data_IF_483400503273
#
_entry.id   IF_483400503273
#
_cell.length_a   1.000
_cell.length_b   1.000
_cell.length_c   1.000
_cell.angle_alpha   90.00
_cell.angle_beta   90.00
_cell.angle_gamma   90.00
#
_symmetry.space_group_name_H-M   'P 1'
#
loop_
_entity.id
_entity.type
_entity.pdbx_description
1 polymer ?
#
# COMPACT_ATOMS: atom_id res chain seq x y z
N UNK A 1 -13.35 6.48 -6.74
CA UNK A 1 -14.71 7.07 -6.70
C UNK A 1 -15.96 7.41 -7.45
N UNK A 2 -15.72 6.80 -8.77
CA UNK A 2 -16.96 6.10 -9.58
C UNK A 2 -17.50 5.18 -8.67
N UNK A 3 -17.42 4.84 -7.45
CA UNK A 3 -17.51 3.44 -7.07
C UNK A 3 -18.67 3.85 -5.86
N UNK A 4 -18.69 4.61 -5.58
CA UNK A 4 -19.87 5.60 -4.76
C UNK A 4 -20.64 5.62 -5.16
N UNK A 5 -21.20 5.90 -6.51
CA UNK A 5 -22.69 6.18 -7.77
C UNK A 5 -22.99 4.69 -7.39
N UNK A 6 -22.84 3.57 -6.73
CA UNK A 6 -23.11 2.17 -7.13
C UNK A 6 -23.89 1.35 -5.96
N UNK A 7 -23.04 1.85 -5.00
CA UNK A 7 -23.38 0.75 -3.87
C UNK A 7 -24.53 1.59 -3.33
N UNK A 8 -25.10 2.62 -3.41
CA UNK A 8 -26.69 2.91 -3.31
C UNK A 8 -28.03 2.98 -4.58
N UNK A 9 -27.77 2.26 -5.40
CA UNK A 9 -28.61 1.40 -6.41
C UNK A 9 -28.82 -0.07 -5.72
N UNK A 10 -28.09 -0.61 -5.04
CA UNK A 10 -28.03 -1.88 -5.21
C UNK A 10 -28.64 -2.78 -3.91
N UNK A 11 -29.58 -2.09 -3.23
CA UNK A 11 -29.92 -2.48 -1.88
C UNK A 11 -31.69 -2.71 -1.90
N UNK A 12 -32.20 -3.09 -3.50
CA UNK A 12 -33.35 -3.77 -3.79
C UNK A 12 -33.52 -4.63 -4.76
N UNK A 13 -32.96 -5.86 -4.26
CA UNK A 13 -32.73 -6.79 -4.93
C UNK A 13 -33.28 -8.36 -3.80
N UNK A 14 -34.76 -8.85 -4.53
CA UNK A 14 -35.19 -9.74 -3.56
C UNK A 14 -34.40 -11.24 -3.35
N UNK A 15 -34.64 -11.83 -2.45
CA UNK A 15 -34.45 -13.14 -2.01
C UNK A 15 -34.85 -14.12 -2.28
N UNK A 16 -34.89 -14.98 -2.96
CA UNK A 16 -35.32 -16.34 -3.12
C UNK A 16 -34.95 -17.25 -4.32
N UNK A 17 -34.61 -18.39 -3.12
CA UNK A 17 -34.53 -19.79 -3.26
C UNK A 17 -33.34 -20.53 -4.70
N UNK A 18 -32.57 -20.94 -4.05
CA UNK A 18 -32.81 -22.64 -4.07
C UNK A 18 -31.10 -23.40 -4.45
N UNK A 19 -31.72 -24.09 -3.60
CA UNK A 19 -29.99 -25.65 -3.52
C UNK A 19 -30.54 -26.54 -4.35
N UNK A 20 -28.47 -26.81 -5.06
CA UNK A 20 -28.22 -28.33 -5.61
C UNK A 20 -26.81 -28.35 -5.29
N UNK A 21 -26.04 -29.05 -5.00
CA UNK A 21 -24.71 -29.22 -4.92
C UNK A 21 -24.71 -31.17 -5.99
N UNK A 22 -23.64 -30.52 -6.73
CA UNK A 22 -22.84 -32.18 -7.19
C UNK A 22 -20.89 -32.36 -6.46
N UNK A 23 -21.39 -33.57 -6.41
CA UNK A 23 -19.89 -34.60 -5.91
C UNK A 23 -18.81 -34.11 -6.43
N UNK A 24 -17.59 -34.02 -5.58
CA UNK A 24 -16.11 -33.84 -5.77
C UNK A 24 -15.29 -35.13 -6.85
N UNK A 25 -14.82 -35.48 -7.17
CA UNK A 25 -14.00 -36.06 -7.75
C UNK A 25 -12.48 -36.05 -6.76
N UNK A 26 -11.58 -37.35 -6.55
CA UNK A 26 -10.21 -37.53 -5.74
C UNK A 26 -9.66 -37.13 -6.93
N UNK A 27 -7.93 -36.60 -6.34
CA UNK A 27 -6.99 -36.02 -7.35
C UNK A 27 -6.19 -37.41 -6.99
N UNK A 28 -5.38 -37.72 -8.20
CA UNK A 28 -3.87 -38.97 -8.27
C UNK A 28 -2.82 -38.43 -7.82
N UNK A 29 -2.32 -39.01 -6.86
CA UNK A 29 -0.82 -39.03 -6.26
C UNK A 29 0.23 -39.47 -7.74
N UNK A 30 1.30 -38.23 -7.59
CA UNK A 30 2.14 -38.08 -8.51
C UNK A 30 3.26 -38.14 -7.06
N UNK A 31 4.61 -38.98 -7.36
CA UNK A 31 5.61 -39.30 -6.94
C UNK A 31 6.51 -38.41 -7.89
N UNK A 32 7.22 -37.81 -7.07
CA UNK A 32 9.03 -36.94 -8.13
C UNK A 32 10.37 -36.90 -7.10
N UNK A 33 11.08 -37.57 -7.23
CA UNK A 33 12.20 -37.93 -6.36
C UNK A 33 13.02 -36.67 -6.24
N UNK A 34 14.08 -36.32 -5.26
CA UNK A 34 14.58 -35.22 -5.01
C UNK A 34 15.88 -35.39 -4.35
N UNK A 35 16.83 -35.38 -5.07
CA UNK A 35 18.36 -35.50 -5.11
C UNK A 35 18.87 -35.10 -4.25
N UNK A 36 19.08 -35.26 -3.26
CA UNK A 36 19.77 -34.92 -1.72
C UNK A 36 21.20 -34.83 -2.30
N UNK A 37 21.92 -33.20 -2.25
CA UNK A 37 23.44 -33.03 -2.39
C UNK A 37 23.44 -32.48 -0.93
N UNK A 38 24.77 -34.20 -0.32
CA UNK A 38 25.25 -33.71 0.81
C UNK A 38 26.57 -32.65 0.53
N UNK A 39 26.51 -31.88 1.39
CA UNK A 39 27.63 -30.74 1.68
C UNK A 39 28.16 -31.57 2.55
N UNK A 40 29.63 -31.74 2.25
CA UNK A 40 30.80 -32.44 3.55
C UNK A 40 31.40 -31.60 4.09
N UNK A 41 31.27 -31.14 5.44
CA UNK A 41 31.60 -30.07 6.53
C UNK A 41 32.89 -31.17 6.71
N UNK A 42 34.17 -30.30 6.30
CA UNK A 42 35.37 -31.05 6.92
C UNK A 42 35.39 -30.22 8.73
N UNK A 43 35.72 -30.92 9.51
CA UNK A 43 36.26 -30.88 10.87
C UNK A 43 37.57 -29.98 10.80
N UNK A 44 38.12 -29.27 11.35
CA UNK A 44 39.36 -28.91 11.58
C UNK A 44 39.05 -28.78 13.33
N UNK A 45 39.59 -29.73 14.09
CA UNK A 45 40.23 -29.45 15.65
C UNK A 45 40.95 -28.55 15.83
N UNK A 46 40.68 -27.19 16.57
CA UNK A 46 41.67 -26.69 17.55
C UNK A 46 42.15 -27.24 18.81
N UNK A 47 43.19 -26.90 19.06
CA UNK A 47 44.04 -27.97 20.52
C UNK A 47 43.72 -26.20 21.42
N UNK A 48 43.55 -26.64 22.86
CA UNK A 48 43.13 -25.82 23.48
C UNK A 48 43.78 -24.66 24.11
N UNK A 49 43.18 -23.66 24.46
CA UNK A 49 43.94 -22.63 25.47
C UNK A 49 43.43 -22.28 26.30
N UNK A 50 44.68 -21.55 27.69
CA UNK A 50 44.13 -21.65 29.13
C UNK A 50 43.15 -20.51 29.34
N UNK A 51 42.74 -21.45 30.49
CA UNK A 51 41.71 -20.09 31.23
C UNK A 51 42.33 -18.70 31.60
N UNK A 52 42.39 -17.53 31.22
CA UNK A 52 43.03 -16.63 31.87
C UNK A 52 41.29 -15.65 31.95
N UNK A 53 41.17 -14.99 34.00
CA UNK A 53 40.19 -14.73 34.02
C UNK A 53 40.61 -13.32 33.57
N UNK A 54 39.87 -12.74 32.27
CA UNK A 54 40.02 -11.15 32.16
C UNK A 54 38.71 -10.92 32.17
N UNK A 55 38.78 -9.65 33.38
CA UNK A 55 37.86 -8.64 34.03
C UNK A 55 37.37 -8.37 33.02
N UNK A 56 36.29 -8.49 32.77
CA UNK A 56 35.22 -7.86 31.19
C UNK A 56 35.01 -6.48 31.91
N UNK A 57 35.83 -5.13 31.33
CA UNK A 57 35.34 -3.93 31.39
C UNK A 57 33.85 -3.60 30.67
N UNK A 58 33.20 -3.42 31.86
CA UNK A 58 31.61 -3.39 31.53
C UNK A 58 31.52 -2.16 30.58
N UNK A 59 31.81 -2.11 29.52
CA UNK A 59 31.46 -0.33 28.67
C UNK A 59 30.44 -0.63 29.17
N UNK A 60 29.97 1.15 29.60
CA UNK A 60 28.61 2.00 29.69
C UNK A 60 27.94 1.36 28.14
N UNK A 61 26.68 1.22 28.44
CA UNK A 61 25.57 1.01 27.39
C UNK A 61 25.28 1.93 26.96
N UNK A 62 25.62 2.57 25.59
CA UNK A 62 25.40 3.99 25.08
C UNK A 62 23.45 3.78 24.83
N UNK A 63 22.74 4.71 24.80
CA UNK A 63 21.52 4.44 24.44
C UNK A 63 21.36 3.85 23.09
N UNK A 64 21.90 4.37 22.16
CA UNK A 64 21.58 4.09 20.92
C UNK A 64 22.16 1.88 20.74
N UNK A 65 22.96 1.56 21.11
CA UNK A 65 22.75 0.41 21.86
C UNK A 65 22.06 -0.42 22.10
N UNK A 66 21.38 0.05 23.06
CA UNK A 66 20.05 -0.25 23.77
C UNK A 66 18.54 -0.15 23.02
N UNK A 67 18.81 0.75 22.25
CA UNK A 67 17.57 0.72 21.28
C UNK A 67 18.06 -0.24 20.21
N UNK A 68 18.92 -0.04 19.72
CA UNK A 68 19.42 -1.56 18.86
C UNK A 68 19.29 -2.89 18.88
N UNK A 69 19.15 -3.35 19.79
CA UNK A 69 19.34 -4.46 21.12
C UNK A 69 17.72 -4.88 21.19
N UNK A 70 16.60 -3.52 21.47
CA UNK A 70 15.12 -3.47 22.43
C UNK A 70 14.45 -4.01 20.76
N UNK A 71 15.00 -2.86 19.90
CA UNK A 71 14.04 -2.81 18.56
C UNK A 71 13.91 -3.97 17.92
N UNK A 72 15.16 -5.40 18.23
CA UNK A 72 15.23 -6.23 17.41
C UNK A 72 14.54 -7.41 18.58
N UNK A 73 13.86 -7.53 19.76
CA UNK A 73 13.29 -8.36 20.88
C UNK A 73 11.96 -8.52 20.75
N UNK A 74 11.67 -9.78 20.37
CA UNK A 74 9.92 -9.54 19.86
C UNK A 74 8.98 -9.26 21.27
N UNK A 75 9.34 -9.83 22.09
CA UNK A 75 9.09 -9.23 23.40
C UNK A 75 8.90 -7.50 23.45
N UNK A 76 9.27 -6.63 22.95
CA UNK A 76 9.47 -5.49 22.99
C UNK A 76 8.63 -5.05 22.24
N UNK A 77 8.56 -5.75 21.09
CA UNK A 77 7.97 -5.47 19.92
C UNK A 77 6.91 -5.41 20.22
N UNK A 78 6.14 -6.58 20.58
CA UNK A 78 4.59 -7.26 20.50
C UNK A 78 4.02 -6.11 21.74
N UNK A 79 5.01 -5.57 22.96
CA UNK A 79 4.41 -4.87 23.70
C UNK A 79 4.30 -3.55 23.19
N UNK A 80 5.40 -2.70 22.59
CA UNK A 80 5.10 -1.65 21.23
C UNK A 80 3.59 -1.42 21.16
N UNK A 81 3.12 -2.78 19.68
CA UNK A 81 1.86 -2.55 19.17
C UNK A 81 0.82 -2.56 19.79
N UNK A 82 0.74 -3.55 21.03
CA UNK A 82 -0.45 -3.66 22.24
C UNK A 82 -0.50 -2.44 22.60
N UNK A 83 0.36 -1.68 23.25
CA UNK A 83 0.48 -0.68 23.67
C UNK A 83 -0.06 0.69 22.84
N UNK A 84 0.43 0.72 21.25
CA UNK A 84 -0.53 1.63 20.51
C UNK A 84 -1.39 1.45 20.52
N UNK A 85 -1.96 0.41 20.35
CA UNK A 85 -3.40 0.10 19.89
C UNK A 85 -4.29 0.18 20.84
N UNK A 86 -3.55 -0.10 22.38
CA UNK A 86 -4.78 -0.13 23.21
C UNK A 86 -4.45 1.27 23.91
N UNK A 87 -4.09 2.16 23.45
CA UNK A 87 -4.37 3.69 23.55
C UNK A 87 -5.24 4.37 22.51
N UNK A 88 -4.99 3.84 21.31
CA UNK A 88 -5.78 3.78 20.01
C UNK A 88 -7.38 3.78 20.47
N UNK A 89 -7.51 2.38 21.05
CA UNK A 89 -8.74 2.21 21.36
C UNK A 89 -9.37 3.03 22.51
N UNK A 90 -8.83 3.70 23.82
CA UNK A 90 -8.93 4.61 24.53
C UNK A 90 -9.60 5.47 24.13
N UNK A 91 -8.55 6.04 23.08
CA UNK A 91 -8.68 7.51 22.98
C UNK A 91 -9.59 7.95 21.60
N UNK A 92 -10.16 7.04 21.31
CA UNK A 92 -11.17 6.56 19.82
C UNK A 92 -12.40 6.43 20.64
N UNK A 93 -12.37 6.01 22.20
CA UNK A 93 -13.63 5.88 22.81
C UNK A 93 -14.41 7.20 24.03
N UNK A 94 -13.26 7.38 23.91
CA UNK A 94 -12.67 9.45 24.32
C UNK A 94 -13.70 10.35 23.24
N UNK A 95 -12.77 9.96 22.14
CA UNK A 95 -13.10 10.79 21.05
C UNK A 95 -14.81 11.07 20.98
N UNK A 96 -15.39 9.57 21.30
CA UNK A 96 -16.85 9.49 21.02
C UNK A 96 -17.57 10.23 22.14
N UNK A 97 -17.07 10.12 23.37
CA UNK A 97 -17.66 10.57 24.36
C UNK A 97 -17.98 11.88 23.75
N UNK A 98 -17.03 12.86 23.32
CA UNK A 98 -16.77 14.51 23.50
C UNK A 98 -17.23 14.55 22.19
N UNK A 99 -17.36 13.70 20.81
CA UNK A 99 -18.28 14.11 20.38
C UNK A 99 -19.88 14.35 20.10
N UNK A 100 -19.99 13.64 20.94
CA UNK A 100 -21.77 13.24 20.88
C UNK A 100 -22.05 12.53 19.66
N UNK A 101 -21.11 11.62 19.04
CA UNK A 101 -21.75 11.23 17.80
C UNK A 101 -22.00 12.30 16.82
N UNK A 102 -21.57 13.48 16.58
CA UNK A 102 -22.12 14.60 15.64
C UNK A 102 -22.44 14.29 14.50
N UNK A 103 -22.27 13.22 13.51
CA UNK A 103 -23.25 12.62 12.94
C UNK A 103 -22.56 13.66 11.36
N UNK A 104 -22.47 12.86 10.15
CA UNK A 104 -22.05 13.38 9.08
C UNK A 104 -23.20 14.19 8.69
N UNK A 105 -22.89 15.57 8.61
CA UNK A 105 -23.66 16.64 8.00
C UNK A 105 -22.79 17.06 6.94
N UNK A 106 -23.18 16.96 5.37
CA UNK A 106 -22.36 16.89 4.33
C UNK A 106 -23.05 17.26 3.20
N UNK A 107 -23.50 18.84 3.10
CA UNK A 107 -24.04 19.10 1.80
C UNK A 107 -23.54 19.78 0.74
N UNK A 108 -21.90 19.48 0.65
CA UNK A 108 -21.35 20.82 -0.54
C UNK A 108 -21.09 19.91 -2.11
N UNK A 109 -20.79 18.12 -1.98
CA UNK A 109 -20.46 17.50 -2.78
C UNK A 109 -20.50 17.54 -4.20
N UNK A 110 -21.69 17.87 -4.19
CA UNK A 110 -22.92 17.63 -5.94
C UNK A 110 -22.69 18.66 -6.43
N UNK A 111 -22.73 19.99 -6.57
CA UNK A 111 -22.94 21.52 -7.35
C UNK A 111 -20.97 21.17 -8.82
N UNK A 112 -20.59 20.03 -7.15
CA UNK A 112 -19.05 20.58 -7.62
C UNK A 112 -18.60 19.22 -9.11
N UNK A 113 -19.78 18.40 -9.58
CA UNK A 113 -19.65 17.24 -10.24
C UNK A 113 -20.04 17.78 -11.79
N UNK A 114 -21.13 18.70 -11.79
CA UNK A 114 -21.90 18.90 -13.17
C UNK A 114 -21.56 19.50 -14.18
N UNK A 115 -20.27 20.65 -14.00
CA UNK A 115 -19.66 21.04 -14.62
C UNK A 115 -18.70 20.52 -15.26
N UNK A 116 -18.00 18.95 -15.06
CA UNK A 116 -17.33 18.61 -14.93
C UNK A 116 -17.19 17.53 -16.50
N UNK A 117 -18.68 17.13 -16.21
CA UNK A 117 -19.48 16.16 -16.97
C UNK A 117 -19.87 16.90 -18.11
N UNK A 118 -20.43 18.11 -17.93
CA UNK A 118 -21.02 18.99 -18.99
C UNK A 118 -19.61 19.70 -19.91
N UNK A 119 -18.67 19.88 -19.18
CA UNK A 119 -17.39 19.76 -20.05
C UNK A 119 -17.03 18.84 -21.09
N UNK A 120 -16.92 17.43 -20.15
CA UNK A 120 -16.70 16.42 -20.86
C UNK A 120 -17.23 16.37 -22.25
N UNK A 121 -18.81 16.35 -21.93
CA UNK A 121 -19.79 15.62 -22.61
C UNK A 121 -20.03 16.58 -23.75
N UNK A 122 -19.39 17.92 -23.59
CA UNK A 122 -19.41 18.92 -25.16
C UNK A 122 -18.29 18.49 -25.59
N UNK A 123 -17.17 17.91 -24.97
CA UNK A 123 -16.13 18.05 -26.18
C UNK A 123 -14.91 18.74 -25.49
N UNK A 124 -15.17 19.45 -24.97
CA UNK A 124 -14.38 20.56 -24.22
C UNK A 124 -13.06 19.91 -23.19
N UNK A 125 -12.27 19.79 -24.10
CA UNK A 125 -10.88 19.07 -23.17
C UNK A 125 -10.17 19.39 -22.72
N UNK A 126 -10.06 20.75 -23.09
CA UNK A 126 -8.81 21.50 -22.32
C UNK A 126 -9.25 22.03 -21.52
N UNK A 127 -10.80 22.23 -21.25
CA UNK A 127 -11.30 23.32 -20.12
C UNK A 127 -11.16 22.24 -19.02
N UNK A 128 -11.59 20.74 -19.08
CA UNK A 128 -11.59 19.51 -18.71
C UNK A 128 -10.75 19.59 -18.16
N UNK A 129 -9.30 19.56 -18.59
CA UNK A 129 -8.25 19.69 -18.27
C UNK A 129 -7.19 20.49 -16.58
N UNK A 130 -7.90 22.09 -17.14
CA UNK A 130 -7.47 22.88 -16.13
C UNK A 130 -8.51 22.63 -15.21
N UNK A 131 -9.80 22.48 -14.97
CA UNK A 131 -11.02 22.07 -14.51
C UNK A 131 -10.59 21.45 -13.05
N UNK A 132 -9.89 20.25 -13.64
CA UNK A 132 -9.46 19.32 -12.55
C UNK A 132 -8.85 20.01 -11.14
N UNK A 133 -8.04 20.13 -11.56
CA UNK A 133 -6.65 20.74 -10.20
C UNK A 133 -7.28 21.47 -9.25
N UNK A 134 -8.51 22.60 -10.06
CA UNK A 134 -8.88 23.93 -9.03
C UNK A 134 -10.47 22.51 -8.24
N UNK A 135 -10.49 21.59 -8.49
CA UNK A 135 -11.71 20.54 -7.89
C UNK A 135 -10.58 19.63 -6.89
N UNK A 136 -9.70 19.25 -7.09
CA UNK A 136 -9.51 18.23 -6.56
C UNK A 136 -9.31 17.80 -5.00
N UNK A 137 -8.75 19.53 -4.48
CA UNK A 137 -8.86 19.77 -3.08
C UNK A 137 -9.56 20.80 -2.67
N UNK A 138 -11.21 20.71 -2.92
CA UNK A 138 -12.39 20.83 -2.68
C UNK A 138 -12.83 20.35 -1.76
N UNK A 139 -13.36 20.51 -0.70
CA UNK A 139 -14.20 19.83 0.53
C UNK A 139 -13.55 18.56 1.31
N UNK A 140 -12.16 18.65 1.35
CA UNK A 140 -11.59 17.79 2.69
C UNK A 140 -12.15 18.00 3.77
N UNK A 141 -12.62 17.52 4.85
CA UNK A 141 -12.69 17.92 6.06
C UNK A 141 -10.98 17.89 6.52
N UNK A 142 -10.70 18.40 7.60
CA UNK A 142 -9.46 18.33 8.56
C UNK A 142 -9.53 16.97 8.74
N UNK A 143 -10.09 16.13 9.44
CA UNK A 143 -9.94 14.91 10.03
C UNK A 143 -9.58 13.47 8.99
N UNK A 144 -10.22 13.94 7.45
CA UNK A 144 -9.33 13.69 6.32
C UNK A 144 -8.05 13.25 5.97
N UNK A 145 -7.95 14.63 6.36
CA UNK A 145 -6.67 15.34 5.35
C UNK A 145 -5.46 14.61 6.70
N UNK A 146 -5.59 15.04 7.96
CA UNK A 146 -4.81 14.44 9.24
C UNK A 146 -4.58 13.08 9.05
N UNK A 147 -5.31 12.47 8.92
CA UNK A 147 -5.47 10.89 8.40
C UNK A 147 -4.83 10.54 7.35
N UNK A 148 -4.96 11.11 5.99
CA UNK A 148 -4.12 10.46 4.65
C UNK A 148 -2.76 11.04 4.96
N UNK A 149 -2.46 12.01 5.68
CA UNK A 149 -1.09 12.85 6.45
C UNK A 149 -0.60 11.79 7.27
N UNK A 150 -1.18 11.34 8.13
CA UNK A 150 -0.46 10.25 9.28
C UNK A 150 -0.33 9.21 8.27
N UNK A 151 -1.19 9.20 7.47
CA UNK A 151 -0.44 7.71 6.83
C UNK A 151 0.53 7.56 5.65
N UNK A 152 0.92 8.62 5.02
CA UNK A 152 1.83 9.42 4.10
C UNK A 152 2.92 9.14 5.28
N UNK A 153 3.16 9.73 6.37
CA UNK A 153 4.00 9.77 7.33
C UNK A 153 4.69 8.64 7.76
N UNK A 154 3.68 7.78 8.05
CA UNK A 154 4.04 6.31 8.41
C UNK A 154 4.91 5.81 7.44
N UNK A 155 4.27 5.74 6.36
CA UNK A 155 5.04 4.98 5.40
C UNK A 155 6.68 5.63 4.72
N UNK A 156 6.61 6.97 4.90
CA UNK A 156 7.69 8.09 4.10
C UNK A 156 8.60 7.44 5.62
N UNK A 157 8.05 7.50 6.65
CA UNK A 157 9.10 7.10 7.22
C UNK A 157 10.11 5.91 7.19
N UNK A 158 8.91 4.72 7.32
CA UNK A 158 9.63 3.59 6.66
C UNK A 158 10.14 3.73 5.54
N UNK A 159 9.67 3.52 4.48
CA UNK A 159 10.77 4.73 3.29
C UNK A 159 11.85 4.67 3.49
N UNK A 160 12.03 5.60 4.05
CA UNK A 160 13.19 6.69 4.09
C UNK A 160 14.40 5.77 4.91
N UNK A 161 14.04 5.12 6.07
CA UNK A 161 14.93 4.53 6.78
C UNK A 161 15.05 2.97 5.76
N UNK A 162 14.15 2.39 4.94
CA UNK A 162 14.53 1.28 3.60
C UNK A 162 16.05 1.79 2.83
N UNK A 163 15.56 3.09 2.76
CA UNK A 163 16.79 3.04 2.03
C UNK A 163 18.03 3.77 2.61
N UNK A 164 17.85 3.66 3.85
CA UNK A 164 19.18 4.52 4.29
C UNK A 164 19.90 5.74 4.01
N UNK A 165 19.30 7.01 4.42
CA UNK A 165 19.60 8.26 4.00
C UNK A 165 20.14 8.24 5.17
N UNK A 166 21.68 8.78 5.48
CA UNK A 166 22.36 9.45 6.62
C UNK A 166 22.07 10.59 6.97
N UNK A 167 21.97 11.37 6.23
CA UNK A 167 21.69 12.57 6.44
C UNK A 167 20.60 13.20 5.67
N UNK A 168 20.05 14.57 6.21
CA UNK A 168 19.00 15.26 5.71
C UNK A 168 19.13 16.11 4.27
N UNK A 169 20.59 16.29 3.60
CA UNK A 169 20.87 16.45 2.53
C UNK A 169 21.30 15.60 1.59
N UNK A 170 20.88 14.35 1.83
CA UNK A 170 21.27 13.12 0.73
C UNK A 170 20.05 13.15 -0.11
N UNK A 171 20.27 13.44 -1.38
CA UNK A 171 19.36 13.75 -2.64
C UNK A 171 18.11 12.86 -2.66
N UNK A 172 18.49 11.35 -2.02
CA UNK A 172 16.99 10.41 -1.88
C UNK A 172 15.99 10.99 -0.70
N UNK A 173 16.75 11.79 0.35
CA UNK A 173 15.59 12.63 1.18
C UNK A 173 14.49 13.16 -0.27
N UNK A 174 15.26 14.11 -0.29
CA UNK A 174 14.60 15.25 -1.36
C UNK A 174 14.14 14.68 -2.23
N UNK A 175 14.61 13.48 -3.03
CA UNK A 175 14.03 12.77 -3.81
C UNK A 175 12.85 12.06 -3.31
N UNK A 176 12.69 11.61 -2.35
CA UNK A 176 11.39 10.92 -1.80
C UNK A 176 10.17 12.38 -1.49
N UNK A 177 10.26 13.46 -0.89
CA UNK A 177 9.76 14.33 -1.18
C UNK A 177 9.14 14.99 -2.41
N UNK A 178 9.80 14.83 -3.50
CA UNK A 178 9.81 15.02 -4.67
C UNK A 178 8.53 13.82 -5.40
N UNK A 179 9.31 13.24 -5.51
CA UNK A 179 8.19 11.72 -5.86
C UNK A 179 6.92 11.84 -5.19
N UNK A 180 6.80 12.04 -3.66
CA UNK A 180 5.59 11.94 -3.49
C UNK A 180 4.43 13.33 -4.23
N UNK A 181 5.63 14.31 -4.14
CA UNK A 181 4.31 15.46 -4.91
C UNK A 181 4.28 15.02 -6.28
N UNK A 182 4.84 14.08 -7.09
CA UNK A 182 4.87 13.70 -8.42
C UNK A 182 3.53 12.79 -8.34
N UNK A 183 3.63 12.00 -7.63
CA UNK A 183 2.48 10.94 -6.85
C UNK A 183 1.07 11.71 -6.89
N UNK A 184 1.38 12.78 -5.88
CA UNK A 184 -0.19 13.39 -5.93
C UNK A 184 -0.06 14.20 -7.47
N UNK A 185 0.43 14.61 -7.99
CA UNK A 185 0.31 15.52 -9.30
C UNK A 185 -0.24 14.52 -10.21
N UNK A 186 -0.10 13.12 -9.83
CA UNK A 186 -0.44 12.26 -11.02
C UNK A 186 -1.68 11.84 -10.97
N UNK A 187 -2.53 12.46 -9.76
CA UNK A 187 -3.95 11.96 -9.81
C UNK A 187 -5.09 12.74 -10.88
N UNK A 188 -3.98 13.55 -11.08
CA UNK A 188 -4.54 14.94 -12.54
C UNK A 188 -4.25 14.70 -13.31
N UNK A 189 -4.03 13.82 -14.63
CA UNK A 189 -3.82 13.31 -15.61
C UNK A 189 -4.64 12.06 -15.26
N UNK A 190 -4.43 11.17 -14.36
CA UNK A 190 -5.92 9.71 -13.89
C UNK A 190 -7.54 10.45 -13.87
N UNK A 191 -7.41 11.07 -13.68
CA UNK A 191 -8.77 12.07 -13.83
C UNK A 191 -9.19 12.43 -15.32
N UNK A 192 -8.61 13.04 -15.58
CA UNK A 192 -8.49 13.48 -17.32
C UNK A 192 -8.69 11.91 -17.68
N UNK A 193 -7.43 11.39 -18.01
CA UNK A 193 -8.04 10.11 -18.68
C UNK A 193 -9.23 9.07 -17.94
N UNK A 194 -9.80 9.37 -17.18
CA UNK A 194 -10.80 8.66 -16.52
C UNK A 194 -12.12 9.14 -17.42
N UNK A 195 -12.24 10.77 -17.39
CA UNK A 195 -13.51 11.00 -18.04
C UNK A 195 -13.05 11.11 -19.56
N UNK A 196 -11.82 10.89 -20.22
CA UNK A 196 -11.92 10.85 -21.36
C UNK A 196 -12.14 9.12 -21.72
N UNK A 197 -11.78 8.28 -21.21
CA UNK A 197 -11.99 6.76 -21.43
C UNK A 197 -13.58 6.65 -21.20
N UNK A 198 -14.48 7.48 -20.31
CA UNK A 198 -15.89 7.48 -20.05
C UNK A 198 -15.87 8.13 -21.42
N UNK A 199 -16.27 9.16 -21.94
CA UNK A 199 -16.83 9.55 -22.82
C UNK A 199 -15.94 9.70 -24.47
N UNK A 200 -15.28 8.94 -24.35
CA UNK A 200 -14.91 8.64 -26.06
C UNK A 200 -14.71 7.22 -26.45
N UNK A 201 -14.77 6.26 -25.38
CA UNK A 201 -14.54 5.09 -25.28
C UNK A 201 -15.18 4.28 -25.07
N UNK A 202 -16.32 4.67 -24.45
CA UNK A 202 -17.56 4.13 -23.61
C UNK A 202 -16.83 2.72 -22.48
N UNK A 203 -16.06 3.47 -21.97
CA UNK A 203 -15.31 2.17 -20.64
C UNK A 203 -16.02 3.14 -19.69
N UNK A 204 -17.73 2.37 -19.76
CA UNK A 204 -18.00 2.48 -17.95
C UNK A 204 -18.19 1.68 -17.57
N UNK A 205 -18.47 2.24 -16.18
CA UNK A 205 -18.48 1.07 -15.33
C UNK A 205 -19.49 -0.32 -15.58
N UNK A 206 -19.72 -1.30 -15.34
CA UNK A 206 -20.41 -2.09 -15.30
C UNK A 206 -19.89 -3.42 -14.29
N UNK A 207 -21.74 -3.87 -14.09
CA UNK A 207 -21.71 -5.02 -12.68
C UNK A 207 -21.51 -6.20 -13.46
N UNK A 208 -21.62 -6.19 -14.66
CA UNK A 208 -21.60 -7.73 -15.41
C UNK A 208 -19.92 -7.66 -15.32
N UNK A 209 -19.36 -9.20 -15.18
CA UNK A 209 -17.80 -9.80 -15.45
C UNK A 209 -17.11 -9.18 -16.03
N UNK A 210 -17.54 -9.60 -17.46
CA UNK A 210 -16.82 -8.85 -18.82
C UNK A 210 -16.22 -7.48 -18.60
N UNK A 211 -16.94 -6.64 -19.28
CA UNK A 211 -17.26 -5.62 -19.07
C UNK A 211 -16.39 -5.01 -17.74
N UNK A 212 -16.98 -4.94 -16.85
CA UNK A 212 -16.55 -4.85 -15.68
C UNK A 212 -14.94 -4.66 -15.55
N UNK A 213 -14.12 -6.36 -15.94
CA UNK A 213 -13.21 -6.63 -15.90
C UNK A 213 -12.17 -5.59 -16.37
N UNK A 214 -12.65 -5.35 -18.12
CA UNK A 214 -12.39 -4.24 -18.71
C UNK A 214 -12.36 -3.21 -18.31
N UNK A 215 -13.14 -2.67 -17.58
CA UNK A 215 -12.71 -1.28 -17.06
C UNK A 215 -12.02 -1.15 -15.82
N UNK A 216 -12.16 -2.22 -14.91
CA UNK A 216 -11.16 -1.75 -13.83
C UNK A 216 -9.94 -2.32 -14.48
N UNK A 217 -9.26 -3.20 -15.45
CA UNK A 217 -8.26 -3.70 -15.77
C UNK A 217 -7.31 -2.60 -16.88
N UNK A 218 -8.37 -2.19 -17.73
CA UNK A 218 -7.68 -0.99 -18.66
C UNK A 218 -8.19 0.71 -18.64
N UNK A 219 -9.42 0.72 -17.80
CA UNK A 219 -10.00 2.19 -17.06
C UNK A 219 -8.96 2.32 -15.79
N UNK A 220 -9.00 1.48 -15.02
CA UNK A 220 -8.16 2.20 -13.92
C UNK A 220 -6.88 1.80 -13.66
N UNK A 221 -6.36 0.56 -13.84
CA UNK A 221 -5.05 -0.08 -13.40
C UNK A 221 -3.77 0.45 -14.47
N UNK A 222 -4.45 0.19 -15.80
CA UNK A 222 -3.76 0.58 -16.73
C UNK A 222 -3.64 2.56 -16.94
N UNK A 223 -4.38 3.72 -16.37
CA UNK A 223 -4.49 4.44 -16.76
C UNK A 223 -3.71 5.16 -15.28
N UNK A 224 -3.93 4.60 -14.18
CA UNK A 224 -3.30 4.60 -12.67
C UNK A 224 -1.40 4.45 -12.94
N UNK A 225 -1.69 3.53 -13.20
CA UNK A 225 -0.16 3.17 -13.09
C UNK A 225 0.60 4.06 -14.26
N UNK A 226 -0.15 4.02 -15.36
CA UNK A 226 0.65 5.06 -16.60
C UNK A 226 1.03 6.27 -16.29
N UNK A 227 0.02 6.82 -15.61
CA UNK A 227 0.15 8.18 -14.85
C UNK A 227 1.33 8.41 -14.03
N UNK A 228 1.36 7.62 -13.32
CA UNK A 228 2.46 7.55 -12.18
C UNK A 228 4.02 7.32 -12.87
N UNK A 229 3.98 6.60 -13.78
CA UNK A 229 4.81 6.37 -14.48
C UNK A 229 5.48 7.42 -15.46
N UNK A 230 4.59 8.47 -16.23
CA UNK A 230 4.86 9.55 -16.81
C UNK A 230 5.40 10.74 -15.77
N UNK A 231 4.91 10.87 -14.61
CA UNK A 231 5.15 11.41 -13.68
C UNK A 231 6.66 11.72 -12.94
N UNK A 232 6.55 9.65 -12.76
CA UNK A 232 8.24 9.55 -11.86
C UNK A 232 9.56 9.79 -12.88
N UNK A 233 8.94 10.19 -14.43
CA UNK A 233 10.12 10.50 -15.49
C UNK A 233 10.77 11.30 -15.28
N UNK A 234 10.99 12.77 -14.81
CA UNK A 234 12.19 13.88 -14.59
C UNK A 234 12.55 12.93 -13.27
N UNK A 235 12.24 12.61 -12.57
CA UNK A 235 13.07 12.31 -11.23
C UNK A 235 13.97 10.66 -11.99
N UNK A 236 13.46 9.90 -12.80
CA UNK A 236 14.07 8.65 -13.25
C UNK A 236 15.27 8.79 -13.36
N UNK A 237 15.18 9.76 -14.29
CA UNK A 237 16.54 10.59 -15.76
C UNK A 237 17.62 10.84 -14.24
N UNK A 238 17.14 11.52 -13.31
CA UNK A 238 18.48 11.39 -11.67
C UNK A 238 18.64 10.17 -11.23
N UNK A 239 17.61 9.21 -11.15
CA UNK A 239 18.04 8.03 -10.67
C UNK A 239 19.10 6.99 -11.46
N UNK A 240 18.63 7.09 -12.17
CA UNK A 240 19.44 6.64 -13.77
C UNK A 240 20.94 6.77 -13.94
N UNK A 241 21.06 8.55 -13.83
CA UNK A 241 22.62 8.85 -13.80
C UNK A 241 23.33 8.29 -11.96
N UNK A 242 22.29 8.66 -11.70
CA UNK A 242 22.73 8.10 -9.77
C UNK A 242 23.07 6.25 -9.56
N UNK A 243 22.65 5.83 -10.83
CA UNK A 243 22.55 4.13 -10.84
C UNK A 243 22.78 3.28 -9.74
N UNK A 244 21.81 3.85 -8.93
CA UNK A 244 21.13 3.29 -7.40
C UNK A 244 19.28 3.02 -7.74
N UNK A 245 19.60 1.06 -7.98
CA UNK A 245 18.64 0.39 -7.78
C UNK A 245 17.67 0.91 -6.42
N UNK A 246 18.67 0.80 -5.29
CA UNK A 246 17.51 1.09 -3.83
C UNK A 246 16.83 2.04 -3.93
N UNK A 247 17.29 3.27 -4.50
CA UNK A 247 16.62 4.89 -5.15
C UNK A 247 15.50 4.27 -5.90
N UNK A 248 15.92 3.74 -7.03
CA UNK A 248 14.80 3.39 -7.91
C UNK A 248 13.66 2.90 -7.30
N UNK A 249 13.25 1.26 -6.88
CA UNK A 249 12.30 0.95 -5.90
C UNK A 249 11.71 2.27 -5.18
N UNK A 250 12.67 2.29 -4.07
CA UNK A 250 11.94 3.51 -3.57
C UNK A 250 11.38 4.99 -3.47
N UNK A 251 12.07 5.90 -4.81
CA UNK A 251 11.64 6.49 -5.01
C UNK A 251 9.84 6.35 -5.79
N UNK A 252 9.82 5.70 -6.80
CA UNK A 252 9.25 5.00 -7.49
C UNK A 252 7.97 4.41 -6.61
N UNK A 253 8.29 3.90 -5.34
CA UNK A 253 7.19 3.62 -4.37
C UNK A 253 6.95 4.72 -3.76
N UNK A 254 7.33 5.93 -3.58
CA UNK A 254 6.54 7.08 -2.80
C UNK A 254 6.50 7.80 -4.13
N UNK A 255 6.25 7.70 -5.02
CA UNK A 255 5.25 8.19 -6.05
C UNK A 255 4.15 7.70 -5.85
N UNK A 256 3.91 6.02 -6.02
CA UNK A 256 3.08 5.75 -5.32
C UNK A 256 1.93 6.23 -4.15
N UNK A 257 2.55 6.03 -3.24
CA UNK A 257 2.27 6.71 -1.90
C UNK A 257 1.76 8.36 -2.43
N UNK A 258 2.56 9.16 -3.07
CA UNK A 258 2.08 10.11 -3.33
C UNK A 258 0.48 10.38 -3.59
N UNK A 259 0.31 9.27 -4.62
CA UNK A 259 -0.86 8.74 -5.14
C UNK A 259 -2.41 8.47 -4.55
N UNK A 260 -1.73 7.69 -3.40
CA UNK A 260 -2.61 7.12 -2.89
C UNK A 260 -2.76 7.31 -1.81
N UNK A 261 -2.55 8.32 -1.37
CA UNK A 261 -2.63 9.97 -0.10
C UNK A 261 -4.18 10.78 -0.81
N UNK A 262 -3.97 11.03 -2.03
CA UNK A 262 -4.57 11.97 -2.81
C UNK A 262 -5.81 10.92 -2.50
N UNK A 263 -5.35 10.09 -3.52
CA UNK A 263 -6.77 9.04 -3.30
C UNK A 263 -7.51 8.59 -2.49
N UNK A 264 -6.92 8.57 -1.37
CA UNK A 264 -7.38 7.72 0.11
C UNK A 264 -8.59 9.25 0.36
N UNK A 265 -8.13 10.44 0.16
CA UNK A 265 -8.43 11.44 1.05
C UNK A 265 -9.97 11.48 0.04
N UNK A 266 -10.22 11.42 -1.29
CA UNK A 266 -11.06 11.61 -2.38
C UNK A 266 -11.88 10.07 -1.56
N UNK A 267 -12.04 8.90 -1.39
CA UNK A 267 -12.41 7.98 -1.09
C UNK A 267 -13.17 8.02 0.08
N UNK A 268 -12.24 8.03 1.74
CA UNK A 268 -12.66 9.17 2.65
C UNK A 268 -13.94 10.14 2.77
N UNK A 269 -14.09 10.68 2.08
CA UNK A 269 -14.71 11.98 1.20
C UNK A 269 -16.03 11.50 0.78
N UNK A 270 -15.86 10.53 -0.01
CA UNK A 270 -17.16 9.84 -0.51
C UNK A 270 -18.07 8.80 0.00
N UNK A 271 -17.36 8.11 0.99
CA UNK A 271 -17.62 6.80 2.01
C UNK A 271 -18.32 7.06 2.97
N UNK A 272 -18.02 8.38 3.66
CA UNK A 272 -18.44 8.94 5.14
C UNK A 272 -17.47 8.11 5.83
N UNK A 273 -16.09 7.74 5.43
CA UNK A 273 -15.51 6.67 6.67
C UNK A 273 -15.66 4.93 6.69
N UNK A 274 -16.81 4.56 5.68
CA UNK A 274 -17.60 3.01 6.07
C UNK A 274 -15.96 2.55 5.40
N UNK A 275 -15.68 3.17 4.23
CA UNK A 275 -14.35 2.15 3.69
C UNK A 275 -12.87 2.70 4.29
N UNK A 276 -12.65 3.45 5.32
CA UNK A 276 -11.35 4.06 5.72
C UNK A 276 -10.35 2.81 5.88
N UNK A 277 -10.66 2.10 6.61
CA UNK A 277 -9.52 1.45 7.14
C UNK A 277 -8.73 0.33 6.12
N UNK A 278 -9.30 -0.19 5.76
CA UNK A 278 -8.37 -1.48 4.81
C UNK A 278 -7.94 -0.59 3.76
N UNK A 279 -8.00 0.91 3.38
CA UNK A 279 -7.77 1.66 1.99
C UNK A 279 -6.02 2.09 2.83
N UNK A 280 -6.57 2.65 3.67
CA UNK A 280 -4.86 3.42 3.92
C UNK A 280 -3.79 2.29 4.86
N UNK A 281 -4.16 0.81 5.16
CA UNK A 281 -3.23 -0.04 5.59
C UNK A 281 -2.86 -1.39 4.42
N UNK A 282 -3.83 -1.39 3.51
CA UNK A 282 -4.11 -1.69 2.22
C UNK A 282 -3.65 -1.43 1.04
N UNK A 283 -4.35 -0.44 0.77
CA UNK A 283 -4.00 0.38 -0.64
C UNK A 283 -2.67 0.88 -0.60
N UNK A 284 -2.53 1.73 0.49
CA UNK A 284 -1.15 2.64 0.18
C UNK A 284 0.17 1.73 0.11
N UNK A 285 0.40 0.62 0.67
CA UNK A 285 1.54 -0.60 0.46
C UNK A 285 1.19 -0.51 -0.59
N UNK A 286 0.17 -1.04 -1.37
CA UNK A 286 -0.30 -2.27 -2.80
C UNK A 286 0.16 -0.82 -3.65
N UNK A 287 -0.13 0.18 -3.38
CA UNK A 287 0.34 1.21 -5.04
C UNK A 287 1.89 1.50 -4.48
N UNK A 288 2.43 1.46 -3.36
CA UNK A 288 3.97 1.50 -3.01
C UNK A 288 4.54 0.52 -3.79
N UNK A 289 4.08 -0.73 -3.59
CA UNK A 289 4.28 -1.67 -4.52
C UNK A 289 4.75 -2.24 -5.55
N UNK A 290 3.21 -1.72 -6.41
CA UNK A 290 3.01 -1.40 -7.67
C UNK A 290 4.08 -0.76 -8.27
N UNK A 291 3.84 0.89 -7.84
CA UNK A 291 4.94 1.72 -8.73
C UNK A 291 6.48 1.65 -8.49
N UNK A 292 6.53 0.93 -6.89
CA UNK A 292 7.95 0.54 -6.84
C UNK A 292 8.44 0.12 -7.91
N UNK A 293 7.56 -1.40 -8.11
CA UNK A 293 8.26 -2.21 -8.60
C UNK A 293 8.48 -2.04 -10.53
N UNK A 294 7.07 -1.54 -11.05
CA UNK A 294 7.01 -0.87 -12.26
C UNK A 294 8.64 0.16 -12.47
N UNK A 295 8.50 0.68 -11.55
CA UNK A 295 9.47 2.30 -11.54
C UNK A 295 11.24 0.89 -11.55
N UNK A 296 11.77 0.30 -10.76
CA UNK A 296 12.69 -0.48 -10.52
C UNK A 296 13.00 -1.18 -11.76
N UNK A 297 11.46 -1.83 -12.42
CA UNK A 297 11.89 -2.83 -13.73
C UNK A 297 12.01 -1.64 -15.11
N UNK A 298 11.42 -0.84 -15.07
CA UNK A 298 12.00 0.78 -15.88
C UNK A 298 13.19 1.06 -15.94
N UNK A 299 13.63 1.23 -14.85
CA UNK A 299 14.96 1.66 -14.55
C UNK A 299 16.07 0.75 -15.10
N UNK A 300 15.34 -0.50 -14.80
CA UNK A 300 16.72 -1.22 -15.36
C UNK A 300 16.67 -1.31 -16.99
N UNK A 301 15.77 -0.92 -17.11
CA UNK A 301 15.41 -0.98 -19.04
C UNK A 301 16.37 0.01 -19.71
N UNK A 302 16.38 1.36 -18.67
CA UNK A 302 16.78 2.13 -19.10
C UNK A 302 18.50 2.25 -19.23
N UNK A 303 19.09 0.69 -17.96
CA UNK A 303 20.39 1.11 -18.39
C UNK A 303 20.71 -0.16 -19.16
N UNK A 304 19.86 -1.09 -19.92
CA UNK A 304 20.11 -2.04 -20.53
C UNK A 304 18.78 -2.28 -21.56
N UNK A 305 18.65 -1.93 -22.10
CA UNK A 305 16.97 -1.22 -23.07
C UNK A 305 17.19 -2.59 -23.97
N UNK A 306 17.65 -3.49 -24.40
CA UNK A 306 17.83 -4.56 -25.10
C UNK A 306 17.45 -6.13 -24.58
N UNK A 307 18.20 -6.09 -22.87
CA UNK A 307 17.77 -7.12 -22.29
C UNK A 307 16.69 -6.88 -21.77
N UNK A 308 16.18 -5.49 -20.79
CA UNK A 308 15.69 -5.42 -19.17
C UNK A 308 14.47 -5.06 -20.66
N UNK A 309 14.43 -4.35 -21.06
CA UNK A 309 13.10 -3.82 -21.72
C UNK A 309 11.91 -4.57 -21.95
N UNK A 310 11.82 -5.89 -22.80
CA UNK A 310 10.99 -6.55 -22.29
C UNK A 310 10.37 -7.19 -21.46
N UNK A 311 11.68 -7.02 -20.56
CA UNK A 311 10.72 -7.82 -18.55
C UNK A 311 10.46 -6.33 -18.55
N UNK A 312 10.68 -5.34 -18.43
CA UNK A 312 10.00 -4.10 -17.56
C UNK A 312 8.39 -3.78 -18.35
N UNK A 313 8.36 -3.97 -19.80
CA UNK A 313 7.30 -3.76 -20.52
C UNK A 313 6.02 -5.79 -19.96
N UNK A 314 6.54 -6.07 -19.53
CA UNK A 314 6.03 -8.03 -18.93
C UNK A 314 5.56 -7.50 -17.14
N UNK A 315 6.44 -6.66 -16.84
CA UNK A 315 6.01 -6.48 -15.46
C UNK A 315 5.26 -5.50 -15.29
N UNK A 316 5.35 -3.96 -16.38
CA UNK A 316 4.24 -3.29 -16.04
C UNK A 316 3.06 -4.05 -16.45
N UNK A 317 2.36 -4.79 -17.56
CA UNK A 317 1.50 -5.65 -17.66
C UNK A 317 0.95 -6.33 -16.90
N UNK A 318 1.72 -7.06 -16.39
CA UNK A 318 1.71 -7.80 -15.04
C UNK A 318 0.79 -7.21 -13.68
N UNK A 319 1.27 -5.51 -13.69
CA UNK A 319 1.20 -5.42 -12.16
C UNK A 319 -0.36 -4.56 -12.86
N UNK A 320 0.09 -3.70 -13.68
CA UNK A 320 -1.51 -3.29 -14.60
C UNK A 320 -2.86 -4.43 -14.41
N UNK A 321 -2.14 -5.15 -14.89
CA UNK A 321 -3.43 -6.48 -14.66
C UNK A 321 -3.98 -6.85 -13.21
N UNK A 322 -2.89 -7.17 -12.03
CA UNK A 322 -2.86 -7.31 -10.79
C UNK A 322 -3.59 -6.66 -10.23
N UNK A 323 -3.23 -4.52 -10.53
CA UNK A 323 -4.08 -3.93 -9.71
C UNK A 323 -5.51 -3.32 -9.96
N UNK A 324 -5.86 -3.62 -11.15
CA UNK A 324 -6.80 -3.38 -11.78
C UNK A 324 -7.72 -4.81 -11.11
N UNK A 325 -6.98 -6.28 -11.43
CA UNK A 325 -8.31 -7.33 -10.99
C UNK A 325 -8.17 -7.73 -9.43
N UNK A 326 -7.57 -6.45 -8.77
CA UNK A 326 -7.71 -6.26 -7.49
C UNK A 326 -8.74 -5.30 -6.86
N UNK A 327 -8.97 -4.47 -7.73
CA UNK A 327 -10.22 -3.58 -7.48
C UNK A 327 -11.62 -4.20 -8.01
N UNK A 328 -11.22 -4.96 -8.90
CA UNK A 328 -12.28 -6.02 -9.75
C UNK A 328 -12.87 -6.84 -8.56
N UNK A 329 -11.98 -7.72 -7.74
CA UNK A 329 -12.38 -8.53 -6.93
C UNK A 329 -12.93 -7.88 -5.81
N UNK A 330 -13.01 -6.56 -5.58
CA UNK A 330 -13.54 -5.53 -3.99
C UNK A 330 -14.99 -5.49 -4.95
N UNK A 331 -14.72 -5.07 -5.86
CA UNK A 331 -16.43 -3.98 -6.64
C UNK A 331 -17.41 -5.09 -7.16
N UNK A 332 -16.68 -6.23 -8.17
CA UNK A 332 -17.83 -7.17 -9.28
C UNK A 332 -18.50 -8.05 -8.32
N UNK A 333 -20.17 -7.90 -8.11
CA UNK A 333 -20.35 -8.78 -7.44
C UNK A 333 -20.64 -10.39 -8.04
N UNK A 334 -20.30 -10.82 -9.41
CA UNK A 334 -19.61 -12.08 -9.39
C UNK A 334 -18.39 -12.38 -9.00
N UNK A 335 -17.52 -12.02 -8.76
CA UNK A 335 -16.52 -12.15 -7.77
C UNK A 335 -16.25 -11.73 -6.39
N UNK A 336 -17.31 -11.49 -5.75
CA UNK A 336 -17.46 -11.23 -4.33
C UNK A 336 -17.15 -12.70 -3.41
N UNK A 337 -17.68 -13.46 -4.09
CA UNK A 337 -17.19 -15.37 -3.63
C UNK A 337 -15.80 -15.52 -3.78
N UNK A 338 -14.77 -14.45 -4.78
CA UNK A 338 -13.32 -14.89 -4.81
C UNK A 338 -12.90 -13.51 -4.14
N UNK A 339 -13.43 -13.30 -2.80
CA UNK A 339 -12.20 -11.89 -2.30
C UNK A 339 -10.80 -11.99 -1.68
N UNK A 340 -10.95 -14.23 -1.43
CA UNK A 340 -9.92 -14.53 -0.70
C UNK A 340 -8.51 -14.10 -2.14
N UNK A 341 -9.20 -13.80 -3.74
CA UNK A 341 -8.44 -13.88 -4.88
C UNK A 341 -7.40 -12.65 -4.71
N UNK A 342 -8.81 -11.24 -4.04
CA UNK A 342 -7.99 -10.20 -3.88
C UNK A 342 -6.39 -9.68 -2.99
N UNK A 343 -7.03 -10.85 -1.63
CA UNK A 343 -5.62 -10.90 -0.95
C UNK A 343 -4.78 -11.60 -1.38
N UNK A 344 -4.94 -12.80 -1.97
CA UNK A 344 -3.84 -13.35 -2.84
C UNK A 344 -3.00 -12.19 -3.86
N UNK A 345 -3.63 -11.68 -4.66
CA UNK A 345 -3.05 -10.70 -5.37
C UNK A 345 -1.82 -9.77 -4.76
N UNK A 346 -2.84 -8.79 -3.43
CA UNK A 346 -2.11 -7.80 -2.79
C UNK A 346 -0.96 -9.02 -2.01
N UNK A 347 -1.19 -10.03 -1.06
CA UNK A 347 0.19 -10.97 -0.97
C UNK A 347 1.11 -10.72 -1.64
N UNK A 348 0.81 -11.73 -3.06
CA UNK A 348 2.14 -11.67 -4.43
C UNK A 348 2.65 -10.66 -4.59
N UNK A 349 1.96 -9.08 -4.54
CA UNK A 349 2.85 -8.01 -4.99
C UNK A 349 3.51 -7.37 -3.53
N UNK A 350 3.11 -7.79 -2.72
CA UNK A 350 3.59 -7.20 -1.17
C UNK A 350 4.88 -7.99 -1.03
N UNK A 351 4.91 -9.23 -1.15
CA UNK A 351 6.26 -10.35 -1.39
C UNK A 351 7.45 -9.74 -2.21
N UNK A 352 6.96 -9.91 -3.83
CA UNK A 352 7.58 -9.34 -4.40
C UNK A 352 8.57 -7.79 -4.27
N UNK A 353 7.87 -6.89 -3.55
CA UNK A 353 8.15 -5.94 -3.38
C UNK A 353 9.37 -5.93 -2.24
N UNK A 354 8.80 -6.39 -0.90
CA UNK A 354 9.93 -6.67 0.08
C UNK A 354 10.99 -7.58 -0.29
N UNK A 355 10.56 -9.02 -1.45
CA UNK A 355 12.09 -9.82 -1.29
C UNK A 355 12.77 -8.87 -2.37
N UNK A 356 12.46 -7.93 -3.34
CA UNK A 356 13.50 -6.70 -3.73
C UNK A 356 14.15 -5.80 -2.71
N UNK A 357 13.27 -5.22 -1.55
CA UNK A 357 13.61 -4.07 -1.15
C UNK A 357 14.65 -5.35 -0.05
N UNK A 358 14.35 -6.31 0.50
CA UNK A 358 15.73 -7.27 1.13
C UNK A 358 16.92 -7.28 0.26
N UNK A 359 16.42 -7.64 -1.23
CA UNK A 359 17.80 -7.61 -2.41
C UNK A 359 18.65 -6.51 -1.95
N UNK A 360 18.48 -5.25 -2.49
CA UNK A 360 18.77 -3.93 -2.87
C UNK A 360 18.94 -3.41 -1.63
N UNK A 361 18.27 -3.50 -0.20
CA UNK A 361 18.82 -3.10 0.88
C UNK A 361 20.66 -3.28 2.11
N UNK A 362 20.83 -2.61 2.02
CA UNK A 362 22.41 -2.43 2.37
C UNK A 362 22.38 -3.26 4.10
N UNK A 363 22.84 -4.28 4.63
CA UNK A 363 22.66 -5.31 6.18
C UNK A 363 23.16 -4.57 6.80
N UNK A 364 22.94 -4.34 7.96
CA UNK A 364 23.29 -3.44 9.33
C UNK A 364 23.53 -2.10 9.44
N UNK A 365 23.46 -1.99 10.68
CA UNK A 365 24.05 -0.60 10.78
C UNK A 365 22.74 0.23 11.50
N UNK A 366 21.59 0.04 11.49
CA UNK A 366 20.47 0.60 12.14
C UNK A 366 20.36 1.05 13.69
N UNK A 367 20.19 1.97 14.26
CA UNK A 367 19.95 2.16 15.60
C UNK A 367 18.32 1.68 15.91
N UNK A 368 17.40 1.80 15.42
CA UNK A 368 16.17 1.34 15.24
C UNK A 368 15.99 -0.05 14.32
N UNK A 369 15.67 -1.12 14.18
CA UNK A 369 15.44 -2.00 13.24
C UNK A 369 14.07 -1.51 12.38
N UNK A 370 13.95 -1.94 11.42
CA UNK A 370 13.01 -1.28 10.57
C UNK A 370 11.66 -2.54 10.23
N UNK A 371 11.80 -3.35 11.05
CA UNK A 371 10.59 -4.23 11.83
C UNK A 371 10.08 -3.47 12.88
N UNK A 372 10.39 -2.64 13.77
CA UNK A 372 10.20 -1.77 14.65
C UNK A 372 9.38 -0.76 14.33
N UNK A 373 9.88 -0.22 13.25
CA UNK A 373 9.33 1.33 12.16
C UNK A 373 8.32 0.80 11.57
N UNK A 374 8.19 -0.31 10.58
CA UNK A 374 7.23 -1.12 9.85
C UNK A 374 5.71 -1.10 11.13
N UNK A 375 6.49 -1.88 12.25
CA UNK A 375 5.46 -2.60 12.97
C UNK A 375 4.29 -1.07 14.08
N UNK A 376 5.30 -0.04 14.36
CA UNK A 376 4.74 0.93 14.97
C UNK A 376 4.18 1.71 13.88
N UNK A 377 4.45 2.05 12.78
CA UNK A 377 4.23 2.77 11.70
C UNK A 377 2.27 1.90 11.63
N UNK A 378 2.48 0.79 11.25
CA UNK A 378 1.08 0.09 11.23
C UNK A 378 0.09 -0.13 12.12
N UNK A 379 0.78 0.15 13.67
CA UNK A 379 -0.35 0.79 14.52
C UNK A 379 -0.26 1.83 15.13
N UNK A 380 0.04 2.93 14.57
CA UNK A 380 -0.53 4.11 14.77
C UNK A 380 -1.02 4.55 13.55
N UNK A 381 -1.62 4.11 12.30
CA UNK A 381 -2.12 4.31 11.54
C UNK A 381 -3.07 3.29 11.96
N UNK A 382 -3.40 2.21 12.48
CA UNK A 382 -4.43 1.24 13.05
C UNK A 382 -5.73 2.30 14.33
N UNK A 383 -4.33 2.79 15.63
CA UNK A 383 -4.81 3.23 16.29
C UNK A 383 -5.58 4.87 15.52
N UNK A 384 -5.18 5.57 14.71
CA UNK A 384 -5.65 7.12 14.29
C UNK A 384 -6.49 6.43 13.22
N UNK A 385 -6.58 5.57 12.67
CA UNK A 385 -8.03 5.12 11.79
C UNK A 385 -9.49 4.78 12.94
N UNK A 386 -9.01 3.98 13.90
CA UNK A 386 -9.79 3.57 14.92
C UNK A 386 -10.47 4.86 15.53
N UNK A 387 -9.41 6.03 16.04
CA UNK A 387 -9.27 7.08 16.68
C UNK A 387 -10.98 7.92 15.85
N UNK A 388 -10.49 7.69 14.74
CA UNK A 388 -11.31 8.89 13.68
C UNK A 388 -12.69 8.38 13.49
N UNK A 389 -12.45 7.04 13.20
CA UNK A 389 -13.96 6.42 12.98
C UNK A 389 -14.90 6.33 14.27
N UNK A 390 -14.41 6.47 15.52
CA UNK A 390 -14.86 6.33 16.62
C UNK A 390 -15.48 7.80 16.86
N UNK A 391 -14.85 8.57 16.66
CA UNK A 391 -15.35 10.00 16.70
C UNK A 391 -16.62 10.56 15.84
N UNK A 392 -16.43 9.66 15.16
CA UNK A 392 -17.76 10.05 13.70
C UNK A 392 -19.03 8.81 13.66
N UNK A 393 -18.37 7.64 14.08
CA UNK A 393 -19.48 6.76 13.64
C UNK A 393 -20.28 5.75 15.15
N UNK A 394 -19.12 6.07 16.03
CA UNK A 394 -18.75 5.44 17.25
C UNK A 394 -18.17 4.14 17.28
N UNK A 395 -17.64 4.06 18.60
CA UNK A 395 -16.96 2.56 18.74
C UNK A 395 -16.90 1.43 18.46
N UNK A 396 -18.38 0.95 18.19
CA UNK A 396 -18.83 -0.09 18.30
C UNK A 396 -18.33 -0.40 16.18
N UNK A 397 -18.74 0.46 15.89
CA UNK A 397 -18.67 0.60 14.05
C UNK A 397 -17.12 0.59 13.83
N UNK A 398 -16.64 1.24 14.54
CA UNK A 398 -15.04 1.48 14.58
C UNK A 398 -14.35 -0.17 14.66
N UNK A 399 -15.09 -0.69 16.00
CA UNK A 399 -14.13 -2.27 15.80
C UNK A 399 -14.74 -3.26 14.91
N UNK A 400 -15.91 -3.06 14.47
CA UNK A 400 -16.66 -3.65 13.16
C UNK A 400 -16.00 -3.66 12.11
N UNK A 401 -15.76 -2.26 11.64
CA UNK A 401 -14.47 -1.84 10.66
C UNK A 401 -13.15 -2.82 10.40
N UNK A 402 -12.43 -2.41 12.11
CA UNK A 402 -11.28 -2.67 12.19
C UNK A 402 -11.27 -4.93 11.96
N UNK A 403 -12.18 -4.59 12.48
CA UNK A 403 -12.12 -6.39 12.20
C UNK A 403 -11.97 -7.37 10.98
N UNK A 404 -12.73 -6.74 9.99
CA UNK A 404 -13.17 -6.83 8.60
C UNK A 404 -11.40 -6.95 7.75
N UNK A 405 -11.10 -5.91 8.53
CA UNK A 405 -9.35 -5.58 8.00
C UNK A 405 -8.18 -6.39 8.31
N UNK A 406 -8.41 -6.70 9.42
CA UNK A 406 -7.03 -7.71 10.55
C UNK A 406 -6.74 -8.77 9.85
N UNK A 407 -7.59 -9.41 9.03
CA UNK A 407 -6.84 -10.74 8.08
C UNK A 407 -5.87 -10.14 7.20
N UNK A 408 -6.51 -8.98 6.38
CA UNK A 408 -5.53 -8.14 5.38
C UNK A 408 -4.49 -7.52 6.12
N UNK A 409 -4.50 -7.08 7.14
CA UNK A 409 -3.45 -6.23 8.19
C UNK A 409 -2.26 -7.79 8.18
N UNK A 410 -2.73 -8.57 8.90
CA UNK A 410 -2.23 -9.95 9.72
C UNK A 410 -1.10 -10.30 8.12
N UNK A 411 -1.65 -10.68 7.04
CA UNK A 411 -0.92 -10.91 5.70
C UNK A 411 -0.45 -10.32 5.98
N UNK A 412 0.20 -8.71 5.51
CA UNK A 412 0.81 -7.48 5.11
C UNK A 412 2.10 -8.12 6.40
N UNK A 413 1.97 -8.04 7.74
CA UNK A 413 2.47 -8.06 8.87
C UNK A 413 3.42 -9.68 8.71
N UNK A 414 2.66 -10.35 8.18
CA UNK A 414 3.31 -11.71 8.47
C UNK A 414 3.91 -11.97 7.13
N UNK A 415 3.95 -11.38 5.99
CA UNK A 415 5.05 -11.42 4.58
C UNK A 415 5.93 -10.76 5.05
N UNK A 416 6.05 -8.99 5.63
CA UNK A 416 6.86 -8.38 6.20
C UNK A 416 7.76 -9.31 7.28
N UNK A 417 7.47 -9.34 8.31
CA UNK A 417 8.35 -10.70 8.80
C UNK A 417 9.09 -11.69 8.89
N UNK A 418 8.08 -11.99 7.66
CA UNK A 418 9.30 -13.47 6.91
C UNK A 418 10.12 -13.25 5.95
N UNK A 419 9.98 -11.93 5.16
CA UNK A 419 10.75 -11.42 4.06
C UNK A 419 11.81 -10.34 4.66
N UNK A 420 11.69 -9.66 5.85
CA UNK A 420 12.94 -8.95 6.00
C UNK A 420 13.77 -9.84 7.29
N UNK A 421 15.01 -9.26 7.11
CA UNK A 421 16.18 -9.96 7.68
C UNK A 421 16.37 -10.16 9.48
N UNK A 422 15.54 -9.10 10.05
CA UNK A 422 15.20 -8.96 11.47
C UNK A 422 14.15 -9.26 11.57
N UNK A 423 14.25 -10.47 11.16
CA UNK A 423 12.61 -11.49 11.31
C UNK A 423 12.65 -11.98 12.93
N UNK A 424 11.15 -11.57 13.05
CA UNK A 424 10.70 -12.38 14.40
C UNK A 424 10.19 -14.08 14.56
N UNK A 425 10.38 -14.03 12.42
CA UNK A 425 9.75 -15.65 12.44
C UNK A 425 10.72 -16.41 11.79
N UNK A 426 11.54 -17.46 12.44
CA UNK A 426 11.99 -18.63 11.84
C UNK A 426 11.24 -19.50 11.14
N UNK A 427 11.72 -19.47 10.02
CA UNK A 427 11.24 -20.48 8.57
C UNK A 427 12.93 -21.64 8.56
#
# INVERSE_FOLDING_TARGET
MLLVRQYNKSCDIDETANSSEPSRPRPPTIGGAALVQRQKYRGRGRPGSPFGSRNAIISPMTWQHYLRVKSRDPAYLWRMVIGIIAAGVVLGWLAHQLTGGLGFSGPALRAGRDRLEELASGGQWWQVWWEIPQRMFVDFSPGVIALALLAGCCWLVFLLQALRSDTLRDWRVWGALVAIALGGLSVWPTRFFSLWQEYRWHLEFSPEMLPGLRFFVLGVGLREELAKLLCLLPLLALIVRKRDEAAALILSGCVGLGFAINENMGYLTSSQGSDTLGRFLTANPFHIALTGLIGLAVYRACLDFRNQGPQALAVFGVLVFAHGLYDAVIVLPDLAEYAMGGLIIFALVMYQFFHELRSLRPQGGDTISLTATFLAGVSLLTAGTFIYISALAGTATAADNLMTDVIGLGVMVYLFLREMPETMVNV
#
